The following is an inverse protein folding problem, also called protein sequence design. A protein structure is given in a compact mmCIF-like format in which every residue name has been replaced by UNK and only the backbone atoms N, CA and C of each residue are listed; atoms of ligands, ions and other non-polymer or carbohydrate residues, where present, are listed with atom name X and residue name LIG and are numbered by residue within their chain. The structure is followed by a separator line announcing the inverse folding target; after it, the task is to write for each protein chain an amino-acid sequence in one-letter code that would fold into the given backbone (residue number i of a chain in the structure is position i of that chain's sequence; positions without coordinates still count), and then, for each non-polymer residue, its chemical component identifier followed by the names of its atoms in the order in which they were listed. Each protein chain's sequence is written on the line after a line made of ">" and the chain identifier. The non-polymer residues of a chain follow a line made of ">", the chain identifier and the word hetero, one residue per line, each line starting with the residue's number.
data_IF_657751255016
#
_entry.id   IF_657751255016
#
_cell.length_a   1.000
_cell.length_b   1.000
_cell.length_c   1.000
_cell.angle_alpha   90.00
_cell.angle_beta   90.00
_cell.angle_gamma   90.00
#
_symmetry.space_group_name_H-M   'P 1'
#
loop_
_entity.id
_entity.type
_entity.pdbx_description
1 polymer ?
#
# COMPACT_ATOMS: atom_id res chain seq x y z
N UNK A 1 -12.20 -19.18 -26.91
CA UNK A 1 -13.62 -19.33 -26.03
C UNK A 1 -13.12 -19.62 -24.79
N UNK A 2 -13.28 -21.36 -24.85
CA UNK A 2 -12.57 -21.27 -23.89
C UNK A 2 -12.07 -20.80 -22.53
N UNK A 3 -10.99 -20.37 -22.65
CA UNK A 3 -9.97 -19.37 -21.70
C UNK A 3 -10.88 -18.64 -21.00
N UNK A 4 -11.52 -17.76 -22.19
CA UNK A 4 -12.23 -16.26 -21.85
C UNK A 4 -13.47 -17.04 -20.55
N UNK A 5 -14.07 -18.02 -20.82
CA UNK A 5 -15.06 -18.05 -20.37
C UNK A 5 -14.79 -18.74 -19.02
N UNK A 6 -13.41 -19.35 -19.17
CA UNK A 6 -13.24 -19.62 -17.63
C UNK A 6 -12.62 -18.44 -16.85
N UNK A 7 -12.41 -17.77 -17.30
CA UNK A 7 -12.30 -16.25 -16.57
C UNK A 7 -12.92 -15.60 -15.72
N UNK A 8 -14.28 -15.71 -16.78
CA UNK A 8 -15.79 -15.06 -16.76
C UNK A 8 -16.27 -15.93 -15.56
N UNK A 9 -16.23 -16.82 -15.74
CA UNK A 9 -16.99 -17.96 -14.39
C UNK A 9 -16.23 -18.31 -13.44
N UNK A 10 -15.21 -17.42 -12.96
CA UNK A 10 -14.15 -17.54 -11.82
C UNK A 10 -14.91 -16.93 -10.99
N UNK A 11 -15.67 -15.41 -11.20
CA UNK A 11 -16.03 -14.08 -10.44
C UNK A 11 -18.05 -14.13 -10.32
N UNK A 12 -18.39 -14.78 -11.41
CA UNK A 12 -20.37 -15.28 -11.77
C UNK A 12 -20.59 -16.08 -10.99
N UNK A 13 -19.71 -16.88 -10.33
CA UNK A 13 -20.68 -17.94 -8.98
C UNK A 13 -21.20 -17.17 -7.80
N UNK A 14 -22.24 -16.65 -7.68
CA UNK A 14 -22.75 -16.89 -5.89
C UNK A 14 -23.52 -17.56 -5.38
N UNK A 15 -22.40 -18.34 -4.09
CA UNK A 15 -22.89 -19.16 -3.42
C UNK A 15 -24.52 -18.71 -3.25
N UNK A 16 -25.35 -19.51 -2.93
CA UNK A 16 -26.63 -19.70 -1.86
C UNK A 16 -26.11 -19.30 -0.81
N UNK A 17 -25.68 -20.03 -0.06
CA UNK A 17 -25.11 -20.07 0.95
C UNK A 17 -24.32 -19.22 1.68
N UNK A 18 -24.80 -18.03 1.96
CA UNK A 18 -23.60 -16.97 2.63
C UNK A 18 -21.98 -17.57 3.23
N UNK A 19 -22.48 -18.98 4.12
CA UNK A 19 -20.80 -18.93 4.71
C UNK A 19 -19.81 -19.26 3.46
N UNK A 20 -20.25 -19.69 2.25
CA UNK A 20 -18.65 -19.73 1.17
C UNK A 20 -18.69 -18.58 1.35
N UNK A 21 -18.84 -17.47 1.63
CA UNK A 21 -18.04 -15.95 1.05
C UNK A 21 -17.27 -15.56 2.62
N UNK A 22 -17.22 -16.51 3.64
CA UNK A 22 -16.76 -16.32 4.74
C UNK A 22 -15.11 -16.31 4.59
N UNK A 23 -14.13 -17.16 4.11
CA UNK A 23 -13.01 -17.08 3.63
C UNK A 23 -12.62 -15.69 2.62
N UNK A 24 -13.29 -15.21 1.67
CA UNK A 24 -13.36 -14.17 1.08
C UNK A 24 -13.10 -13.04 1.94
N UNK A 25 -14.58 -12.95 2.98
CA UNK A 25 -14.57 -11.89 3.85
C UNK A 25 -12.87 -11.90 4.78
N UNK A 26 -12.50 -13.12 5.27
CA UNK A 26 -11.62 -12.92 5.89
C UNK A 26 -10.12 -12.50 5.19
N UNK A 27 -10.04 -13.13 3.87
CA UNK A 27 -8.79 -12.72 2.62
C UNK A 27 -8.98 -11.11 3.00
N UNK A 28 -9.63 -10.47 2.69
CA UNK A 28 -10.26 -9.17 2.42
C UNK A 28 -9.55 -8.23 3.61
N UNK A 29 -10.10 -8.72 4.50
CA UNK A 29 -9.61 -8.19 5.84
C UNK A 29 -8.18 -8.12 6.26
N UNK A 30 -7.68 -9.76 5.99
CA UNK A 30 -5.89 -9.57 6.32
C UNK A 30 -5.10 -8.97 5.53
N UNK A 31 -5.68 -8.40 3.77
CA UNK A 31 -5.11 -7.58 3.04
C UNK A 31 -5.63 -6.65 3.36
N UNK A 32 -6.19 -6.34 3.77
CA UNK A 32 -7.17 -4.71 4.10
C UNK A 32 -6.17 -4.20 5.39
N UNK A 33 -6.38 -4.92 6.55
CA UNK A 33 -5.10 -4.57 7.13
C UNK A 33 -3.56 -4.41 7.32
N UNK A 34 -3.20 -5.68 6.44
CA UNK A 34 -1.84 -5.24 6.08
C UNK A 34 -1.55 -4.24 5.09
N UNK A 35 -2.45 -3.62 4.04
CA UNK A 35 -2.42 -2.39 3.25
C UNK A 35 -2.59 -1.22 3.88
N UNK A 36 -3.26 -1.47 5.41
CA UNK A 36 -3.08 0.19 6.23
C UNK A 36 -1.79 0.12 6.67
N UNK A 37 -1.77 -1.22 7.10
CA UNK A 37 -0.69 -1.29 8.23
C UNK A 37 0.88 -0.87 7.09
N UNK A 38 0.75 -1.14 6.18
CA UNK A 38 2.30 -1.18 4.98
C UNK A 38 2.01 0.75 4.86
N UNK A 39 0.91 1.11 4.60
CA UNK A 39 0.63 2.80 3.83
C UNK A 39 1.26 3.32 5.66
N UNK A 40 0.69 2.76 6.55
CA UNK A 40 1.05 3.79 7.63
C UNK A 40 2.71 3.55 7.92
N UNK A 41 3.09 2.35 7.96
CA UNK A 41 4.78 2.56 8.30
C UNK A 41 5.38 3.36 7.02
N UNK A 42 4.98 2.87 5.74
CA UNK A 42 6.07 3.96 4.78
C UNK A 42 5.57 5.31 4.92
N UNK A 43 4.48 5.75 5.36
CA UNK A 43 4.05 7.13 5.65
C UNK A 43 5.26 7.85 7.16
N UNK A 44 5.55 6.50 7.95
CA UNK A 44 6.24 7.34 8.97
C UNK A 44 8.18 7.49 8.27
N UNK A 45 8.06 6.29 7.32
CA UNK A 45 9.51 6.55 6.66
C UNK A 45 9.64 7.40 6.29
N UNK A 46 8.76 7.95 5.80
CA UNK A 46 8.91 9.32 4.42
C UNK A 46 8.94 10.42 5.11
N UNK A 47 8.51 10.72 6.79
CA UNK A 47 8.46 11.53 7.47
C UNK A 47 9.60 12.11 7.97
N UNK A 48 10.28 10.61 8.29
CA UNK A 48 12.03 10.92 8.64
C UNK A 48 12.77 11.24 7.62
N UNK A 49 12.55 10.55 6.58
CA UNK A 49 14.03 11.10 5.45
C UNK A 49 13.23 12.33 4.93
N UNK A 50 12.18 12.67 5.01
CA UNK A 50 11.94 14.28 4.31
C UNK A 50 12.87 15.29 5.35
N UNK A 51 12.52 14.92 6.85
CA UNK A 51 13.12 15.77 7.81
C UNK A 51 14.85 15.80 7.65
N UNK A 52 15.09 14.64 7.46
CA UNK A 52 16.79 14.52 6.78
C UNK A 52 17.28 14.87 5.88
N UNK A 53 16.58 14.90 5.05
CA UNK A 53 16.68 15.43 3.78
C UNK A 53 16.70 17.31 3.66
N UNK A 54 15.68 17.76 4.57
CA UNK A 54 15.67 19.37 5.12
C UNK A 54 16.90 19.65 5.90
N UNK A 55 17.11 18.96 7.05
CA UNK A 55 18.36 19.18 7.46
C UNK A 55 19.59 19.55 6.55
N UNK A 56 19.90 18.09 5.56
CA UNK A 56 20.95 18.46 4.49
C UNK A 56 21.22 19.05 3.91
N UNK A 57 19.94 20.08 3.20
CA UNK A 57 19.80 21.19 2.59
C UNK A 57 19.96 22.40 3.16
N UNK A 58 19.66 22.39 4.59
CA UNK A 58 19.95 23.58 5.32
C UNK A 58 21.49 23.88 5.64
N UNK A 59 22.16 22.50 5.73
CA UNK A 59 23.81 22.92 5.86
C UNK A 59 24.53 22.90 4.30
N UNK A 60 24.13 22.73 3.20
CA UNK A 60 24.34 22.63 1.79
C UNK A 60 24.25 24.26 2.24
N UNK A 61 23.14 24.90 2.46
CA UNK A 61 23.01 26.22 1.76
C UNK A 61 23.95 27.33 2.79
N UNK A 62 24.41 26.88 3.70
CA UNK A 62 24.65 27.77 5.08
C UNK A 62 26.62 27.36 4.59
N UNK A 63 26.89 26.04 3.98
CA UNK A 63 28.10 26.23 3.41
C UNK A 63 28.84 26.45 2.02
N UNK A 64 27.92 26.82 1.32
CA UNK A 64 27.76 27.80 0.10
C UNK A 64 27.82 29.12 0.30
N UNK A 65 26.82 29.40 0.97
CA UNK A 65 27.12 31.08 1.52
C UNK A 65 28.41 31.73 2.46
N UNK A 66 28.85 30.49 2.78
CA UNK A 66 30.41 30.92 3.64
C UNK A 66 31.15 30.93 2.58
N UNK A 67 31.43 29.84 1.18
CA UNK A 67 32.39 30.05 0.08
C UNK A 67 31.84 31.23 -0.80
N UNK A 68 31.37 31.22 -1.03
CA UNK A 68 30.89 33.20 -1.58
C UNK A 68 31.40 34.27 -0.91
#
# INVERSE_FOLDING_TARGET
>A
MLFYSYIVGLFLYFPEDKSEYLPAAIWLLIFGLAAYGTFRFVGKISKKQEQEAKELEHKLKEENDRVK
#
